data_IF_025548032275
#
_entry.id   IF_025548032275
#
_cell.length_a   1.000
_cell.length_b   1.000
_cell.length_c   1.000
_cell.angle_alpha   90.00
_cell.angle_beta   90.00
_cell.angle_gamma   90.00
#
_symmetry.space_group_name_H-M   'P 1'
#
loop_
_entity.id
_entity.type
_entity.pdbx_description
1 polymer ?
#
# COMPACT_ATOMS: atom_id res chain seq x y z
N UNK A 1 24.20 -10.01 62.10
CA UNK A 1 23.73 -9.17 60.82
C UNK A 1 22.84 -7.95 61.26
N UNK A 2 21.99 -8.46 61.94
CA UNK A 2 21.39 -6.66 62.18
C UNK A 2 21.76 -5.71 63.16
N UNK A 3 23.01 -6.23 63.98
CA UNK A 3 23.95 -5.47 64.92
C UNK A 3 24.80 -4.49 63.94
N UNK A 4 25.66 -5.04 63.00
CA UNK A 4 25.99 -4.44 61.68
C UNK A 4 25.45 -3.73 60.99
N UNK A 5 24.12 -3.67 60.54
CA UNK A 5 23.23 -3.25 59.70
C UNK A 5 23.09 -1.69 60.25
N UNK A 6 23.09 -1.46 61.91
CA UNK A 6 22.62 -0.72 62.46
C UNK A 6 23.78 0.26 63.03
N UNK A 7 24.84 -0.52 63.10
CA UNK A 7 26.60 0.34 63.48
C UNK A 7 27.11 1.07 61.84
N UNK A 8 26.67 0.50 60.90
CA UNK A 8 26.41 1.28 59.32
C UNK A 8 25.75 2.60 59.17
N UNK A 9 24.53 2.32 59.65
CA UNK A 9 23.36 3.40 59.44
C UNK A 9 24.08 4.65 60.55
N UNK A 10 24.85 3.98 61.78
CA UNK A 10 24.64 5.10 62.60
C UNK A 10 26.36 5.98 62.23
N UNK A 11 27.15 5.37 61.45
CA UNK A 11 28.51 5.87 60.97
C UNK A 11 27.56 6.97 59.90
N UNK A 12 26.61 6.77 59.16
CA UNK A 12 26.37 7.67 58.43
C UNK A 12 25.55 8.77 58.60
N UNK A 13 25.22 8.51 59.98
CA UNK A 13 24.18 10.51 60.97
C UNK A 13 22.96 9.75 60.50
N UNK A 14 22.31 8.70 60.09
CA UNK A 14 21.19 8.50 59.89
C UNK A 14 20.77 7.30 60.94
N UNK A 15 19.08 8.34 60.87
CA UNK A 15 18.35 7.59 61.95
C UNK A 15 17.74 6.05 60.95
N UNK A 16 17.47 4.89 61.97
CA UNK A 16 17.04 3.39 61.89
C UNK A 16 16.01 4.19 60.78
N UNK A 17 14.72 4.74 61.16
CA UNK A 17 13.77 5.04 60.25
C UNK A 17 14.23 5.76 59.52
N UNK A 18 14.83 6.86 58.89
CA UNK A 18 15.22 7.55 57.98
C UNK A 18 15.97 6.13 56.79
N UNK A 19 16.92 5.60 57.30
CA UNK A 19 17.27 4.41 56.76
C UNK A 19 16.62 3.76 56.35
N UNK A 20 14.93 3.33 56.82
CA UNK A 20 13.97 2.26 56.26
C UNK A 20 13.46 3.17 55.22
N UNK A 21 12.69 4.16 55.07
CA UNK A 21 12.09 5.45 54.60
C UNK A 21 13.42 5.05 53.13
N UNK A 22 15.04 5.70 53.20
CA UNK A 22 15.62 5.79 51.96
C UNK A 22 15.52 4.18 51.25
N UNK A 23 15.10 3.31 51.78
CA UNK A 23 15.19 2.12 51.24
C UNK A 23 14.27 1.32 51.07
N UNK A 24 12.93 1.82 51.46
CA UNK A 24 11.99 1.73 50.57
C UNK A 24 11.69 2.86 49.25
N UNK A 25 11.94 3.82 49.43
CA UNK A 25 12.25 5.01 48.36
C UNK A 25 13.04 4.58 47.35
N UNK A 26 14.01 3.68 47.46
CA UNK A 26 15.26 2.99 46.02
C UNK A 26 14.21 1.63 45.43
N UNK A 27 13.47 0.96 46.86
CA UNK A 27 12.83 -0.05 45.89
C UNK A 27 11.54 0.68 45.14
N UNK A 28 10.89 1.88 45.35
CA UNK A 28 10.16 1.81 44.90
C UNK A 28 10.37 2.86 43.57
N UNK A 29 11.47 3.48 43.49
CA UNK A 29 12.41 3.95 42.43
C UNK A 29 12.75 3.12 41.06
N UNK A 30 13.72 1.82 42.06
CA UNK A 30 13.55 0.74 41.15
C UNK A 30 12.80 0.27 39.96
N UNK A 31 11.00 -0.45 41.23
CA UNK A 31 10.19 -0.57 40.70
C UNK A 31 9.13 -0.10 39.45
N UNK A 32 9.76 1.82 39.57
CA UNK A 32 8.99 2.11 38.73
C UNK A 32 10.04 2.61 37.14
N UNK A 33 11.36 2.49 37.29
CA UNK A 33 12.26 1.95 36.54
C UNK A 33 11.93 1.02 35.84
N UNK A 34 11.48 -0.07 36.25
CA UNK A 34 11.32 -1.18 35.59
C UNK A 34 9.97 -1.14 35.10
N UNK A 35 9.26 -0.86 35.58
CA UNK A 35 7.81 -0.75 35.07
C UNK A 35 7.88 0.25 33.53
N UNK A 36 8.34 1.12 33.94
CA UNK A 36 8.80 1.60 32.51
C UNK A 36 9.45 1.17 31.53
N UNK A 37 10.67 0.42 31.84
CA UNK A 37 11.28 -0.16 30.58
C UNK A 37 10.64 -1.03 30.30
N UNK A 38 9.53 -1.94 31.20
CA UNK A 38 8.94 -3.08 30.39
C UNK A 38 7.80 -2.73 29.65
N UNK A 39 7.18 -1.41 29.85
CA UNK A 39 5.92 -1.43 29.50
C UNK A 39 5.98 -0.31 28.30
N UNK A 40 7.16 0.62 28.25
CA UNK A 40 7.17 1.75 26.85
C UNK A 40 7.58 0.79 25.74
N UNK A 41 7.94 -0.45 25.73
CA UNK A 41 8.04 -1.38 24.20
C UNK A 41 7.26 -1.87 24.18
N UNK A 42 6.39 -2.23 24.93
CA UNK A 42 5.15 -3.26 25.14
C UNK A 42 4.12 -1.97 23.88
N UNK A 43 3.96 -0.74 24.75
CA UNK A 43 3.09 -0.08 24.49
C UNK A 43 3.41 0.58 22.88
N UNK A 44 4.44 0.11 22.31
CA UNK A 44 4.95 0.85 20.67
C UNK A 44 4.61 -0.57 19.96
N UNK A 45 4.77 -1.92 20.66
CA UNK A 45 4.08 -3.06 20.07
C UNK A 45 2.67 -3.04 19.58
N UNK A 46 1.68 -2.71 20.85
CA UNK A 46 0.55 -2.65 20.80
C UNK A 46 0.09 -2.82 19.66
N UNK A 47 -0.12 -1.20 18.85
CA UNK A 47 -0.96 -0.58 17.88
C UNK A 47 -0.65 -2.12 16.57
N UNK A 48 0.12 -2.71 16.73
CA UNK A 48 0.55 -3.48 15.83
C UNK A 48 0.21 -4.85 15.68
N UNK A 49 -0.42 -5.26 16.60
CA UNK A 49 -0.73 -7.15 17.41
C UNK A 49 -1.98 -7.00 16.54
N UNK A 50 -2.79 -6.51 16.70
CA UNK A 50 -4.05 -6.65 16.08
C UNK A 50 -3.70 -6.63 14.23
N UNK A 51 -3.44 -5.43 13.53
CA UNK A 51 -2.63 -5.71 12.22
C UNK A 51 -2.04 -6.69 11.49
N UNK A 52 -1.27 -7.26 12.29
CA UNK A 52 -0.10 -8.48 12.20
C UNK A 52 -1.06 -9.85 12.47
N UNK A 53 -1.66 -9.77 13.30
CA UNK A 53 -2.74 -11.04 13.42
C UNK A 53 -3.44 -11.69 11.73
N UNK A 54 -4.38 -10.32 11.93
CA UNK A 54 -5.03 -10.41 10.00
C UNK A 54 -4.20 -10.64 9.24
N UNK A 55 -3.12 -9.33 8.59
CA UNK A 55 -2.49 -9.72 7.55
C UNK A 55 -1.79 -11.28 7.42
N UNK A 56 -1.38 -12.00 8.75
CA UNK A 56 -0.82 -13.22 8.86
C UNK A 56 -2.04 -14.22 8.57
N UNK A 57 -3.36 -13.72 9.08
CA UNK A 57 -4.80 -14.74 8.80
C UNK A 57 -4.50 -14.68 6.69
N UNK A 58 -4.39 -13.23 6.56
CA UNK A 58 -4.71 -13.65 5.12
C UNK A 58 -3.24 -13.83 4.15
N UNK A 59 -1.81 -13.97 4.66
CA UNK A 59 -1.09 -14.62 3.88
C UNK A 59 -1.17 -16.07 3.84
N UNK A 60 -1.98 -16.31 5.04
CA UNK A 60 -2.28 -17.69 4.88
C UNK A 60 -2.91 -18.58 4.03
N UNK A 61 -3.83 -17.77 3.23
CA UNK A 61 -4.52 -18.10 2.29
C UNK A 61 -4.13 -18.09 1.23
N UNK A 62 -3.55 -17.28 0.56
CA UNK A 62 -2.46 -16.99 -0.73
C UNK A 62 -2.05 -18.30 -1.13
N UNK A 63 -2.15 -18.20 -2.49
CA UNK A 63 -1.45 -19.59 -3.05
C UNK A 63 0.32 -19.36 -2.27
N UNK A 64 0.52 -21.29 -2.05
CA UNK A 64 1.67 -21.61 -1.88
C UNK A 64 2.51 -21.10 -2.78
N UNK A 65 3.93 -21.44 -2.66
CA UNK A 65 5.34 -21.68 -3.92
C UNK A 65 4.90 -23.02 -4.61
N UNK A 66 4.24 -23.89 -4.15
CA UNK A 66 3.85 -25.21 -4.60
C UNK A 66 2.79 -25.06 -6.02
N UNK A 67 1.40 -24.41 -5.00
CA UNK A 67 0.66 -24.13 -6.34
C UNK A 67 0.98 -23.07 -7.09
N UNK A 68 1.30 -22.31 -7.03
CA UNK A 68 1.89 -21.56 -8.23
C UNK A 68 2.86 -21.66 -9.18
N UNK A 69 4.06 -22.68 -8.51
CA UNK A 69 4.87 -24.00 -9.41
C UNK A 69 3.59 -24.78 -10.46
N UNK A 70 2.95 -25.48 -9.63
CA UNK A 70 1.98 -26.39 -10.44
C UNK A 70 0.90 -25.44 -11.25
N UNK A 71 0.59 -24.36 -11.56
CA UNK A 71 -0.13 -23.28 -12.15
C UNK A 71 0.72 -22.44 -13.45
N UNK A 72 2.25 -22.61 -12.85
CA UNK A 72 3.04 -22.22 -14.03
C UNK A 72 3.38 -23.31 -15.52
N UNK A 73 2.76 -24.74 -14.49
CA UNK A 73 3.00 -26.37 -15.39
C UNK A 73 2.05 -26.23 -16.51
N UNK A 74 0.98 -25.69 -16.48
CA UNK A 74 -0.37 -25.32 -16.78
C UNK A 74 -0.05 -25.12 -18.66
N UNK A 75 -1.00 -25.87 -19.04
CA UNK A 75 -0.54 -25.33 -20.65
C UNK A 75 -1.58 -24.78 -21.29
N UNK A 76 -3.11 -24.57 -20.41
CA UNK A 76 -3.81 -23.64 -21.05
C UNK A 76 -4.08 -22.91 -19.77
N UNK A 77 -5.30 -22.07 -20.14
CA UNK A 77 -5.81 -20.69 -19.32
C UNK A 77 -6.87 -21.29 -18.59
N UNK A 78 -7.83 -22.58 -19.08
CA UNK A 78 -8.58 -23.26 -19.11
C UNK A 78 -8.50 -23.71 -17.52
N UNK A 79 -7.09 -24.52 -17.62
CA UNK A 79 -6.64 -25.51 -16.42
C UNK A 79 -6.36 -24.42 -15.59
N UNK A 80 -5.89 -23.12 -15.48
CA UNK A 80 -5.58 -22.46 -14.38
C UNK A 80 -7.06 -21.51 -13.85
N UNK A 81 -8.29 -21.58 -14.69
CA UNK A 81 -9.18 -21.17 -14.41
C UNK A 81 -9.92 -22.45 -13.33
N UNK A 82 -9.40 -23.48 -13.93
CA UNK A 82 -10.12 -24.74 -12.95
C UNK A 82 -9.33 -24.68 -11.47
N UNK A 83 -8.17 -24.86 -11.58
CA UNK A 83 -7.31 -24.73 -10.78
C UNK A 83 -7.56 -23.25 -9.49
N UNK A 84 -7.91 -22.33 -9.50
CA UNK A 84 -8.28 -21.20 -8.97
C UNK A 84 -9.58 -21.21 -8.64
N UNK A 85 -10.65 -21.28 -9.64
CA UNK A 85 -11.84 -22.00 -8.96
C UNK A 85 -12.39 -22.68 -8.02
N UNK A 86 -11.41 -23.47 -7.36
CA UNK A 86 -11.68 -24.47 -6.40
C UNK A 86 -10.82 -23.96 -5.12
N UNK A 87 -10.10 -22.62 -5.40
CA UNK A 87 -9.83 -22.06 -3.76
C UNK A 87 -11.12 -21.09 -3.61
N UNK A 88 -11.22 -20.59 -2.27
CA UNK A 88 -12.68 -20.09 -1.77
C UNK A 88 -12.18 -18.56 -2.23
N UNK A 89 -10.83 -17.91 -2.13
CA UNK A 89 -10.60 -16.63 -2.43
C UNK A 89 -10.31 -16.55 -3.76
N UNK A 90 -10.52 -17.50 -4.66
CA UNK A 90 -10.81 -17.52 -6.08
C UNK A 90 -11.93 -18.02 -6.82
N UNK A 91 -12.89 -18.19 -6.29
CA UNK A 91 -14.23 -18.65 -6.75
C UNK A 91 -15.31 -17.73 -7.75
N UNK A 92 -15.26 -16.79 -7.39
CA UNK A 92 -15.57 -15.70 -8.55
C UNK A 92 -15.53 -15.74 -10.03
N UNK A 93 -14.29 -16.59 -10.47
CA UNK A 93 -13.65 -17.10 -11.36
C UNK A 93 -14.71 -18.08 -11.96
N UNK A 94 -15.49 -19.12 -11.16
CA UNK A 94 -16.23 -20.09 -11.63
C UNK A 94 -17.71 -19.12 -11.78
N UNK A 95 -17.72 -18.14 -11.28
CA UNK A 95 -19.00 -17.31 -11.70
C UNK A 95 -19.02 -16.57 -13.42
N UNK A 96 -17.66 -16.77 -13.94
CA UNK A 96 -17.32 -16.55 -15.35
C UNK A 96 -16.75 -15.21 -15.11
N UNK A 97 -16.32 -14.71 -13.91
CA UNK A 97 -14.98 -13.54 -14.16
C UNK A 97 -13.84 -13.99 -14.07
N UNK A 98 -12.85 -13.10 -15.56
CA UNK A 98 -11.76 -13.66 -16.06
C UNK A 98 -10.59 -13.71 -14.87
N UNK A 99 -9.86 -14.28 -14.89
CA UNK A 99 -8.59 -14.84 -13.61
C UNK A 99 -8.16 -13.26 -14.11
N UNK A 100 -7.53 -12.52 -14.61
CA UNK A 100 -6.57 -10.86 -14.11
C UNK A 100 -7.80 -10.15 -13.31
N UNK A 101 -9.05 -9.84 -13.93
CA UNK A 101 -9.73 -9.29 -13.02
C UNK A 101 -10.57 -9.77 -11.15
N UNK A 102 -10.33 -10.97 -11.09
CA UNK A 102 -10.24 -11.87 -9.80
C UNK A 102 -9.17 -11.38 -9.01
N UNK A 103 -8.07 -12.03 -9.40
CA UNK A 103 -7.18 -11.51 -9.55
C UNK A 103 -6.30 -10.10 -9.12
N UNK A 104 -6.39 -9.07 -9.63
CA UNK A 104 -6.46 -7.58 -9.04
C UNK A 104 -7.46 -7.17 -8.25
N UNK A 105 -8.77 -7.90 -8.04
CA UNK A 105 -10.03 -7.82 -7.50
C UNK A 105 -8.99 -7.70 -5.87
N UNK A 106 -8.60 -9.22 -5.77
CA UNK A 106 -8.32 -9.44 -4.97
C UNK A 106 -7.41 -8.53 -3.98
N UNK A 107 -6.15 -8.32 -4.75
CA UNK A 107 -4.74 -7.30 -4.51
C UNK A 107 -5.70 -6.44 -4.23
N UNK A 108 -6.60 -5.49 -4.96
CA UNK A 108 -7.05 -4.16 -4.05
C UNK A 108 -7.73 -4.60 -2.83
N UNK A 109 -8.44 -5.33 -3.06
CA UNK A 109 -9.07 -5.58 -1.57
C UNK A 109 -8.07 -5.51 -0.59
N UNK A 110 -7.06 -6.71 -1.02
CA UNK A 110 -5.58 -6.62 0.16
C UNK A 110 -5.29 -5.12 0.52
N UNK A 111 -4.85 -4.42 0.05
CA UNK A 111 -4.64 -3.11 -0.12
C UNK A 111 -5.46 -1.88 1.03
N UNK A 112 -6.54 -2.21 0.39
CA UNK A 112 -7.95 -1.41 1.28
C UNK A 112 -8.18 -1.98 2.15
N UNK A 113 -8.08 -3.49 2.62
CA UNK A 113 -7.84 -3.59 4.44
C UNK A 113 -6.85 -3.60 4.94
N UNK A 114 -5.81 -4.04 4.47
CA UNK A 114 -4.29 -3.48 5.28
C UNK A 114 -4.18 -1.96 5.30
N UNK A 115 -4.46 -1.20 4.38
CA UNK A 115 -4.32 0.53 4.80
C UNK A 115 -5.55 0.77 5.94
N UNK A 116 -6.43 0.05 6.10
CA UNK A 116 -7.40 0.67 7.26
C UNK A 116 -6.67 -0.05 8.37
N UNK A 117 -6.08 -1.30 8.62
CA UNK A 117 -5.43 -1.64 9.70
C UNK A 117 -4.43 -1.57 10.26
N UNK A 118 -3.44 -0.80 9.30
CA UNK A 118 -1.96 -0.15 9.85
C UNK A 118 -2.19 0.61 10.80
N UNK A 119 -0.98 0.77 11.85
CA UNK A 119 -1.24 1.99 12.64
C UNK A 119 -0.92 3.56 11.83
N UNK A 120 -1.58 4.25 12.38
CA UNK A 120 -1.46 5.78 11.78
C UNK A 120 -0.30 6.13 11.03
N UNK A 121 1.13 6.27 11.62
CA UNK A 121 2.44 6.10 11.52
C UNK A 121 2.99 6.20 9.83
N UNK A 122 1.85 4.65 10.09
CA UNK A 122 2.51 3.82 8.56
C UNK A 122 1.21 3.91 7.71
N UNK A 123 0.37 4.22 7.71
CA UNK A 123 -1.22 4.31 7.13
C UNK A 123 -0.84 5.03 5.99
N UNK A 124 -0.16 6.24 5.66
CA UNK A 124 -0.06 6.79 4.36
C UNK A 124 1.06 6.05 3.75
N UNK A 125 1.37 5.38 3.65
CA UNK A 125 2.40 4.75 2.80
C UNK A 125 1.42 3.44 1.93
N UNK A 126 0.77 2.95 2.86
CA UNK A 126 -0.52 1.67 2.48
C UNK A 126 -1.75 2.52 1.70
N UNK A 127 -1.73 3.59 1.89
CA UNK A 127 -3.21 4.22 1.29
C UNK A 127 -2.49 4.75 -0.40
N UNK A 128 -1.17 5.07 -0.50
CA UNK A 128 -0.71 5.09 -1.84
C UNK A 128 -1.09 4.12 -2.78
N UNK A 129 -0.75 2.26 -1.99
CA UNK A 129 -0.83 1.72 -2.98
C UNK A 129 -2.43 1.25 -3.17
N UNK A 130 -3.81 1.44 -2.67
CA UNK A 130 -4.96 1.71 -3.23
C UNK A 130 -4.87 2.46 -4.82
N UNK A 131 -4.22 3.84 -4.64
CA UNK A 131 -4.16 4.93 -5.72
C UNK A 131 -4.04 4.25 -6.65
N UNK A 132 -3.43 3.07 -6.72
CA UNK A 132 -2.89 1.79 -7.97
C UNK A 132 -4.58 1.57 -8.60
N UNK A 133 -5.07 1.08 -7.77
CA UNK A 133 -6.64 0.97 -8.39
C UNK A 133 -7.25 1.94 -9.36
N UNK A 134 -7.28 2.73 -8.57
CA UNK A 134 -8.12 4.15 -8.99
C UNK A 134 -7.52 4.50 -10.47
N UNK A 135 -5.77 4.74 -10.33
CA UNK A 135 -5.40 4.55 -11.50
C UNK A 135 -5.64 3.89 -12.56
N UNK A 136 -5.37 2.69 -12.34
CA UNK A 136 -5.99 1.33 -13.36
C UNK A 136 -7.09 1.71 -13.71
N UNK A 137 -8.22 1.78 -13.16
CA UNK A 137 -9.74 1.97 -13.63
C UNK A 137 -9.77 3.23 -14.19
N UNK A 138 -9.23 4.53 -13.80
CA UNK A 138 -9.03 5.73 -14.60
C UNK A 138 -8.11 5.37 -16.33
N UNK A 139 -7.46 4.49 -16.25
CA UNK A 139 -6.32 4.37 -17.31
C UNK A 139 -7.55 3.31 -18.62
N UNK A 140 -8.09 2.29 -17.64
CA UNK A 140 -9.06 1.36 -18.23
C UNK A 140 -10.76 2.60 -18.87
N UNK A 141 -10.93 3.36 -18.20
CA UNK A 141 -11.77 4.36 -18.58
C UNK A 141 -11.43 5.06 -19.53
N UNK A 142 -10.31 5.62 -19.73
CA UNK A 142 -9.94 6.87 -20.56
C UNK A 142 -9.60 6.16 -22.25
N UNK A 143 -8.85 4.53 -22.08
CA UNK A 143 -8.71 3.95 -23.29
C UNK A 143 -10.29 3.17 -23.81
N UNK A 144 -11.00 2.98 -22.95
CA UNK A 144 -12.49 2.57 -23.41
C UNK A 144 -13.14 3.74 -24.38
N UNK A 145 -12.65 4.68 -23.42
CA UNK A 145 -13.68 5.86 -24.46
C UNK A 145 -13.41 6.45 -25.54
N UNK A 146 -11.82 6.40 -25.69
CA UNK A 146 -11.02 6.89 -26.79
C UNK A 146 -10.98 5.57 -27.92
N UNK A 147 -11.45 4.34 -27.69
CA UNK A 147 -11.73 3.58 -28.72
C UNK A 147 -13.58 3.56 -29.16
N UNK A 148 -14.53 4.34 -27.89
CA UNK A 148 -15.89 4.45 -28.55
C UNK A 148 -16.27 3.22 -27.89
N UNK A 149 -16.21 2.53 -26.94
CA UNK A 149 -16.70 1.80 -25.98
C UNK A 149 -18.26 2.05 -25.36
N UNK A 150 -19.16 1.08 -25.10
CA UNK A 150 -20.62 1.53 -25.11
C UNK A 150 -20.34 1.65 -23.06
N UNK A 151 -21.50 1.68 -21.96
CA UNK A 151 -21.63 1.98 -20.69
C UNK A 151 -20.94 0.58 -20.28
N UNK A 152 -21.76 -0.71 -20.89
CA UNK A 152 -21.72 -1.92 -20.55
C UNK A 152 -20.24 -2.62 -20.75
N UNK A 153 -19.68 -2.37 -21.68
CA UNK A 153 -18.57 -3.14 -22.48
C UNK A 153 -17.08 -1.84 -21.29
N UNK A 154 -17.53 -1.14 -21.05
CA UNK A 154 -16.53 -0.06 -20.35
C UNK A 154 -16.53 -0.78 -18.98
N UNK A 155 -18.14 -0.89 -18.33
CA UNK A 155 -18.40 -0.94 -16.76
C UNK A 155 -16.99 -2.52 -16.65
N UNK A 156 -17.36 -3.52 -17.78
CA UNK A 156 -16.86 -5.44 -17.72
C UNK A 156 -15.14 -4.79 -17.46
N UNK A 157 -14.32 -3.55 -17.71
CA UNK A 157 -13.11 -3.40 -17.70
C UNK A 157 -12.79 -2.99 -16.53
N UNK A 158 -13.51 -2.57 -15.77
CA UNK A 158 -13.22 -1.51 -14.37
C UNK A 158 -13.29 -3.04 -13.12
N UNK A 159 -12.29 -2.74 -12.32
CA UNK A 159 -12.04 -3.39 -11.14
C UNK A 159 -12.73 -3.09 -9.77
N UNK A 160 -13.79 -3.49 -9.46
CA UNK A 160 -14.65 -3.12 -8.12
C UNK A 160 -13.82 -2.77 -6.68
N UNK A 161 -12.56 -1.92 -6.92
CA UNK A 161 -11.67 -1.57 -5.95
C UNK A 161 -10.88 -0.18 -6.41
N UNK A 162 -10.69 0.64 -5.11
CA UNK A 162 -10.39 1.63 -5.07
C UNK A 162 -11.10 2.56 -3.88
N UNK A 163 -10.44 3.79 -4.23
CA UNK A 163 -10.99 4.87 -3.53
C UNK A 163 -12.48 5.42 -4.60
N UNK A 164 -12.07 5.98 -5.64
CA UNK A 164 -12.95 6.68 -6.45
C UNK A 164 -13.69 5.27 -7.21
N UNK A 165 -13.99 4.10 -7.04
CA UNK A 165 -14.15 2.86 -8.06
C UNK A 165 -15.76 3.67 -8.35
N UNK A 166 -16.72 4.17 -7.10
CA UNK A 166 -18.26 4.30 -7.52
C UNK A 166 -18.27 5.71 -8.34
N UNK A 167 -17.29 6.83 -8.48
CA UNK A 167 -17.29 8.06 -9.22
C UNK A 167 -16.80 7.47 -10.47
N UNK A 168 -15.67 6.30 -10.35
CA UNK A 168 -15.23 6.33 -11.47
C UNK A 168 -16.47 4.95 -12.52
N UNK A 169 -17.23 4.52 -11.94
CA UNK A 169 -18.28 3.75 -12.81
C UNK A 169 -19.00 4.68 -12.98
N UNK A 170 -19.97 5.19 -12.12
CA UNK A 170 -20.50 6.43 -12.77
C UNK A 170 -20.26 7.12 -14.11
N UNK A 171 -18.76 6.98 -14.84
CA UNK A 171 -18.35 8.00 -15.61
C UNK A 171 -18.31 6.90 -16.67
N UNK A 172 -18.83 5.65 -16.67
CA UNK A 172 -18.87 4.72 -18.11
C UNK A 172 -20.05 5.50 -18.91
N UNK A 173 -20.36 6.37 -18.92
CA UNK A 173 -21.91 6.29 -19.20
C UNK A 173 -21.23 7.64 -20.45
N UNK A 174 -20.54 8.20 -20.14
CA UNK A 174 -19.65 9.56 -20.60
C UNK A 174 -19.18 9.35 -22.29
N UNK A 175 -19.45 10.08 -23.33
CA UNK A 175 -18.87 9.56 -24.78
C UNK A 175 -17.77 9.65 -24.83
N UNK A 176 -17.02 10.57 -24.00
CA UNK A 176 -15.43 10.83 -24.48
C UNK A 176 -14.62 10.93 -23.19
N UNK A 177 -12.92 11.22 -24.02
CA UNK A 177 -11.80 11.11 -22.97
C UNK A 177 -11.76 12.55 -22.40
N UNK A 178 -12.52 13.59 -22.98
CA UNK A 178 -12.69 15.26 -21.86
C UNK A 178 -13.48 15.48 -20.99
N UNK A 179 -14.97 14.39 -21.31
CA UNK A 179 -15.65 14.27 -20.55
C UNK A 179 -15.23 13.18 -19.50
N UNK A 180 -14.66 12.60 -19.42
CA UNK A 180 -14.11 11.95 -18.03
C UNK A 180 -12.84 12.51 -17.65
N UNK A 181 -11.96 13.17 -17.99
CA UNK A 181 -11.29 14.16 -17.51
C UNK A 181 -12.00 15.36 -16.51
N UNK A 182 -12.88 16.14 -17.40
CA UNK A 182 -13.87 16.86 -16.46
C UNK A 182 -15.01 16.01 -15.85
N UNK A 183 -15.01 14.98 -15.60
CA UNK A 183 -15.67 14.30 -14.34
C UNK A 183 -14.82 13.82 -13.03
N UNK A 184 -13.38 13.90 -13.50
CA UNK A 184 -12.76 14.12 -12.47
C UNK A 184 -12.35 15.04 -11.75
N UNK A 185 -12.63 16.13 -12.53
CA UNK A 185 -12.26 17.45 -11.40
C UNK A 185 -12.45 17.71 -9.87
N UNK A 186 -13.45 16.78 -9.35
CA UNK A 186 -13.08 17.09 -8.35
C UNK A 186 -12.46 16.09 -7.67
N UNK A 187 -11.44 15.60 -7.71
CA UNK A 187 -10.48 14.55 -7.79
C UNK A 187 -9.08 15.00 -7.49
N UNK A 188 -8.37 14.20 -6.59
CA UNK A 188 -6.79 14.69 -6.48
C UNK A 188 -6.01 13.70 -7.57
N UNK A 189 -6.62 13.45 -8.99
CA UNK A 189 -5.90 13.51 -10.37
C UNK A 189 -6.34 14.18 -11.02
N UNK A 190 -7.31 15.64 -10.85
CA UNK A 190 -7.60 16.77 -11.31
C UNK A 190 -6.60 17.73 -12.22
N UNK A 191 -5.90 17.79 -11.62
CA UNK A 191 -4.68 18.66 -12.00
C UNK A 191 -3.43 18.10 -13.10
N UNK A 192 -3.75 16.37 -12.34
CA UNK A 192 -2.54 16.05 -13.21
C UNK A 192 -2.94 15.34 -14.47
N UNK A 193 -4.63 15.69 -14.53
CA UNK A 193 -5.33 14.89 -16.03
C UNK A 193 -5.13 16.08 -16.89
N UNK A 194 -6.48 17.30 -15.99
CA UNK A 194 -6.00 18.63 -17.12
C UNK A 194 -4.84 19.27 -17.28
N UNK A 195 -3.58 19.03 -17.09
CA UNK A 195 -2.21 19.54 -17.60
C UNK A 195 -1.73 18.39 -19.13
N UNK A 196 -2.39 17.24 -18.73
CA UNK A 196 -1.83 16.58 -19.72
C UNK A 196 -2.79 16.48 -20.92
N UNK A 197 -3.66 16.90 -20.69
CA UNK A 197 -5.04 16.72 -21.80
C UNK A 197 -4.74 17.66 -22.63
N UNK A 198 -4.42 18.35 -22.95
CA UNK A 198 -4.02 19.37 -24.38
C UNK A 198 -2.59 18.81 -25.24
N UNK A 199 -2.06 17.38 -24.38
CA UNK A 199 -1.31 16.95 -25.28
C UNK A 199 -2.00 15.62 -25.95
N UNK A 200 -3.03 15.10 -25.73
CA UNK A 200 -3.81 14.36 -25.78
C UNK A 200 -4.60 15.00 -26.68
N UNK A 201 -4.97 15.86 -26.36
CA UNK A 201 -6.02 16.91 -27.93
C UNK A 201 -5.43 17.00 -28.90
N UNK A 202 -4.39 16.97 -29.01
CA UNK A 202 -3.01 17.37 -30.24
C UNK A 202 -2.94 16.43 -31.09
N UNK A 203 -2.37 14.92 -30.14
CA UNK A 203 -1.68 14.19 -31.01
C UNK A 203 -2.93 12.82 -30.63
N UNK A 204 -3.75 13.17 -30.57
CA UNK A 204 -4.62 11.73 -30.14
C UNK A 204 -4.50 10.16 -29.98
N UNK A 205 -3.66 10.28 -28.64
CA UNK A 205 -2.93 9.35 -27.96
C UNK A 205 -2.92 9.49 -26.83
N UNK A 206 -3.38 8.21 -26.05
CA UNK A 206 -3.42 8.34 -24.58
C UNK A 206 -1.88 8.24 -23.85
N UNK A 207 -1.10 8.20 -24.23
CA UNK A 207 0.66 7.85 -23.38
C UNK A 207 0.60 9.24 -22.79
N UNK A 208 0.10 10.48 -22.75
CA UNK A 208 0.80 11.29 -22.25
C UNK A 208 -0.51 11.59 -20.87
N UNK A 209 -1.45 11.07 -20.96
CA UNK A 209 -2.83 10.97 -20.03
C UNK A 209 -2.07 9.64 -18.97
N UNK A 210 -1.80 8.83 -19.52
CA UNK A 210 -1.22 7.60 -18.77
C UNK A 210 0.06 7.95 -18.25
N UNK A 211 1.03 8.77 -18.98
CA UNK A 211 1.95 8.51 -17.94
C UNK A 211 2.25 10.16 -16.93
N UNK A 212 0.81 10.63 -16.76
CA UNK A 212 0.53 11.69 -15.81
C UNK A 212 -0.05 11.22 -14.59
N UNK A 213 -0.56 9.83 -15.13
CA UNK A 213 -1.05 9.36 -13.79
C UNK A 213 0.05 8.32 -13.29
N UNK A 214 0.72 7.63 -13.39
CA UNK A 214 2.26 6.95 -13.58
C UNK A 214 2.93 7.53 -12.73
N UNK A 215 3.53 8.54 -13.21
CA UNK A 215 4.28 9.90 -12.44
C UNK A 215 3.51 10.52 -11.13
N UNK A 216 2.18 10.53 -11.37
CA UNK A 216 1.57 10.97 -9.93
C UNK A 216 1.81 10.21 -8.84
N UNK A 217 1.42 8.77 -9.53
CA UNK A 217 1.55 7.67 -8.29
C UNK A 217 3.18 7.14 -7.94
N UNK A 218 4.07 7.12 -8.89
CA UNK A 218 5.27 7.16 -8.60
C UNK A 218 6.01 8.47 -7.02
N UNK A 219 5.15 9.61 -7.72
CA UNK A 219 5.57 10.99 -6.46
C UNK A 219 4.78 10.69 -5.51
N UNK A 220 3.48 10.36 -5.62
CA UNK A 220 2.96 9.51 -4.08
C UNK A 220 3.45 8.46 -3.16
N UNK A 221 4.01 7.34 -4.15
CA UNK A 221 4.81 6.55 -2.74
C UNK A 221 6.49 7.52 -2.37
N UNK A 222 7.03 8.37 -3.28
CA UNK A 222 7.75 9.00 -2.61
C UNK A 222 7.45 10.21 -1.55
N UNK A 223 6.62 11.16 -1.50
CA UNK A 223 5.98 11.75 -1.05
C UNK A 223 5.15 10.61 0.71
N UNK A 224 5.13 9.61 0.28
CA UNK A 224 4.67 8.78 1.55
C UNK A 224 5.42 8.06 2.72
N UNK A 225 6.51 8.28 1.81
CA UNK A 225 7.78 7.88 2.26
C UNK A 225 8.33 8.54 3.99
N UNK A 226 8.01 7.67 4.57
CA UNK A 226 8.04 8.19 6.02
C UNK A 226 9.42 7.96 6.29
N UNK A 227 10.02 9.31 6.88
CA UNK A 227 11.48 9.26 7.60
C UNK A 227 11.52 8.21 8.54
N UNK A 228 12.53 7.18 8.71
CA UNK A 228 12.73 5.97 9.47
C UNK A 228 12.98 6.38 11.14
N UNK A 229 11.91 6.54 11.73
CA UNK A 229 12.41 6.61 13.12
C UNK A 229 12.81 5.41 13.69
N UNK A 230 12.52 4.32 13.34
CA UNK A 230 12.64 3.15 13.81
C UNK A 230 12.58 2.20 12.72
N UNK A 231 13.63 1.02 13.24
CA UNK A 231 14.07 -0.16 12.30
C UNK A 231 12.75 -0.97 11.41
N UNK A 232 11.74 -0.86 12.04
CA UNK A 232 10.28 -1.75 11.26
C UNK A 232 10.13 -1.00 9.90
N UNK A 233 10.31 1.07 10.04
CA UNK A 233 9.89 1.73 8.72
C UNK A 233 10.28 1.58 7.80
N UNK A 234 12.15 1.48 8.21
CA UNK A 234 13.32 1.06 7.07
C UNK A 234 12.62 0.29 5.93
N UNK A 235 12.17 -0.88 6.33
CA UNK A 235 11.99 -1.69 5.51
C UNK A 235 11.18 -1.54 4.59
N UNK A 236 9.64 -0.69 5.13
CA UNK A 236 8.79 -0.02 4.27
C UNK A 236 9.30 0.87 3.24
N UNK A 237 10.03 1.87 3.91
CA UNK A 237 10.80 2.75 2.94
C UNK A 237 11.67 2.47 2.02
N UNK A 238 12.15 1.42 1.72
CA UNK A 238 13.20 0.64 1.19
C UNK A 238 12.33 -0.28 0.13
N UNK A 239 10.97 -0.56 0.66
CA UNK A 239 10.36 -1.03 -0.66
C UNK A 239 9.55 0.20 -1.20
N UNK A 240 9.12 0.80 -0.71
CA UNK A 240 8.72 2.14 -2.05
C UNK A 240 10.01 2.81 -2.70
N UNK A 241 11.11 2.75 -2.12
CA UNK A 241 11.82 3.37 -2.83
C UNK A 241 12.31 1.93 -4.17
N UNK A 242 12.60 0.92 -3.89
CA UNK A 242 12.36 0.10 -4.91
C UNK A 242 11.60 0.50 -5.95
N UNK A 243 10.20 0.28 -5.30
CA UNK A 243 8.91 0.41 -6.62
C UNK A 243 9.85 1.31 -7.74
N UNK A 244 9.63 2.77 -7.16
CA UNK A 244 10.29 3.96 -7.75
C UNK A 244 11.52 3.55 -9.09
N UNK A 245 12.41 2.85 -8.30
CA UNK A 245 13.67 2.59 -9.13
C UNK A 245 13.26 1.30 -10.08
N UNK A 246 12.65 0.20 -9.65
CA UNK A 246 12.32 -0.53 -11.23
C UNK A 246 11.21 -0.03 -11.92
N UNK A 247 10.79 0.98 -11.82
CA UNK A 247 9.41 2.22 -12.79
C UNK A 247 10.42 2.18 -13.66
N UNK A 248 11.86 3.40 -13.31
CA UNK A 248 12.68 4.33 -13.55
C UNK A 248 13.55 2.89 -14.65
N UNK A 249 13.94 2.07 -13.92
CA UNK A 249 14.97 1.30 -14.73
C UNK A 249 14.01 0.71 -15.97
N UNK A 250 12.84 0.33 -15.65
CA UNK A 250 11.74 -0.28 -17.07
C UNK A 250 11.69 0.97 -18.05
N UNK A 251 11.61 1.92 -17.42
CA UNK A 251 11.28 3.10 -18.62
C UNK A 251 12.36 3.42 -19.22
N UNK A 252 14.02 3.09 -18.97
CA UNK A 252 15.13 3.11 -19.61
C UNK A 252 15.20 2.21 -20.76
N UNK A 253 14.87 0.78 -19.82
CA UNK A 253 14.55 -0.19 -21.17
C UNK A 253 13.96 -0.39 -21.75
N UNK A 254 13.01 0.14 -21.95
CA UNK A 254 12.07 0.47 -22.77
C UNK A 254 12.35 1.73 -23.67
N UNK A 255 12.64 2.70 -23.27
CA UNK A 255 13.44 3.75 -24.22
C UNK A 255 14.24 3.06 -25.34
N UNK A 256 15.42 2.38 -24.53
CA UNK A 256 16.10 1.95 -25.49
C UNK A 256 16.13 0.80 -26.22
N UNK A 257 14.66 0.17 -25.94
CA UNK A 257 14.29 -1.05 -26.61
C UNK A 257 13.82 -0.26 -28.50
N UNK A 258 13.09 0.64 -27.81
CA UNK A 258 12.33 1.66 -28.96
C UNK A 258 13.00 3.00 -29.27
N UNK A 259 14.16 2.58 -29.08
CA UNK A 259 15.24 3.79 -29.85
C UNK A 259 15.24 4.95 -29.43
N UNK A 260 14.35 5.37 -28.35
CA UNK A 260 14.15 6.90 -28.15
C UNK A 260 15.27 7.64 -27.50
N UNK A 261 15.49 8.71 -27.79
CA UNK A 261 17.04 9.53 -26.80
C UNK A 261 16.24 10.26 -25.62
N UNK A 262 16.80 10.77 -25.02
CA UNK A 262 16.57 11.00 -23.55
C UNK A 262 16.09 12.22 -23.41
N UNK A 263 15.94 13.55 -23.92
CA UNK A 263 15.25 14.65 -24.70
C UNK A 263 13.83 14.00 -24.53
N UNK A 264 13.62 12.84 -25.80
CA UNK A 264 11.95 12.46 -25.68
C UNK A 264 11.46 11.52 -24.44
N UNK A 265 12.48 11.28 -23.39
CA UNK A 265 11.78 10.64 -22.09
C UNK A 265 11.78 11.71 -21.00
N UNK A 266 12.02 12.87 -21.52
CA UNK A 266 12.13 13.94 -20.33
C UNK A 266 10.82 14.10 -19.82
N UNK A 267 9.61 14.54 -20.40
CA UNK A 267 7.79 14.48 -20.03
C UNK A 267 7.48 13.36 -19.13
N UNK A 268 8.26 12.11 -19.52
CA UNK A 268 7.15 11.20 -18.79
C UNK A 268 8.13 10.65 -17.70
#
# INVERSE_FOLDING_TARGET
MAGEITSIVSQLGLTPEVFLILVIFTFVVIAAIVVVVVTVPILKIYPYLNPISRVRARKGRLLTEKQISELVETSDISEVENYLSGIPDYSDIAEGESVEKTLDTKMGETYDVVARLVPKDIAPAFKVFSKKSDISNIKSLLAAKAVGLNQDETSDLLIPTGKLYEDIERLTDVNSVNDVVAGLDNTEYANVLSEALPIYEEKKVLLPLDSALDKYYLQSLLKARVVPSEANTEILYSYLGNQVDVANINLIIRAKADKLDYDELEPY
#
